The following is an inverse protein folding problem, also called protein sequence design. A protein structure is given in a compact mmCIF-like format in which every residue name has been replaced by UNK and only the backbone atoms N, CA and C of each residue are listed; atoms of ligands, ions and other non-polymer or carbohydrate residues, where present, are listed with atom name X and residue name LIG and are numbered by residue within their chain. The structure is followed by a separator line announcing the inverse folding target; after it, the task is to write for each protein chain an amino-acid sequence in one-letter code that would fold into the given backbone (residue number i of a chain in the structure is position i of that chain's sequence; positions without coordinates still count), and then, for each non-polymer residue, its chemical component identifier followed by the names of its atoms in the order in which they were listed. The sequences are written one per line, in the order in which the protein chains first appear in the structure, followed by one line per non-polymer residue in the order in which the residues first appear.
data_IF_187800683793
#
_entry.id   IF_187800683793
#
_cell.length_a   1.000
_cell.length_b   1.000
_cell.length_c   1.000
_cell.angle_alpha   90.00
_cell.angle_beta   90.00
_cell.angle_gamma   90.00
#
_symmetry.space_group_name_H-M   'P 1'
#
loop_
_entity.id
_entity.type
_entity.pdbx_description
1 polymer ?
#
# COMPACT_ATOMS: atom_id res chain seq x y z
N UNK A 1 -34.52 18.11 2.52
CA UNK A 1 -33.36 16.94 1.18
C UNK A 1 -33.06 15.66 1.91
N UNK A 2 -33.90 14.75 1.05
CA UNK A 2 -34.38 13.66 1.73
C UNK A 2 -33.40 13.10 0.50
N UNK A 3 -32.10 12.14 1.39
CA UNK A 3 -31.02 11.28 1.19
C UNK A 3 -31.36 10.32 0.32
N UNK A 4 -31.41 10.07 -1.00
CA UNK A 4 -31.92 8.93 -1.14
C UNK A 4 -31.46 7.35 -0.89
N UNK A 5 -31.73 5.87 -0.22
CA UNK A 5 -31.24 5.10 0.10
C UNK A 5 -29.84 4.48 -0.56
N UNK A 6 -30.06 4.65 -1.99
CA UNK A 6 -29.12 4.31 -2.85
C UNK A 6 -28.01 5.09 -2.62
N UNK A 7 -27.58 6.71 -2.13
CA UNK A 7 -26.44 7.59 -2.20
C UNK A 7 -26.37 7.10 -0.76
N UNK A 8 -26.95 6.86 0.50
CA UNK A 8 -26.15 6.41 1.38
C UNK A 8 -25.58 5.15 1.48
N UNK A 9 -26.04 4.43 0.73
CA UNK A 9 -25.46 2.92 0.82
C UNK A 9 -24.32 2.77 0.01
N UNK A 10 -24.17 3.74 -0.78
CA UNK A 10 -22.42 4.30 -1.73
C UNK A 10 -21.55 4.99 -0.64
N UNK A 11 -22.08 6.33 -0.18
CA UNK A 11 -21.48 6.75 0.80
C UNK A 11 -20.73 5.58 1.61
N UNK A 12 -21.93 5.15 2.37
CA UNK A 12 -21.09 4.22 3.24
C UNK A 12 -19.57 2.94 2.86
N UNK A 13 -20.53 2.61 1.97
CA UNK A 13 -19.47 2.05 1.19
C UNK A 13 -18.20 2.53 0.99
N UNK A 14 -18.24 3.30 0.62
CA UNK A 14 -16.95 5.05 -0.15
C UNK A 14 -15.86 4.79 1.15
N UNK A 15 -16.87 5.51 1.94
CA UNK A 15 -15.91 5.71 3.26
C UNK A 15 -15.36 4.79 3.90
N UNK A 16 -16.13 3.48 4.29
CA UNK A 16 -15.56 2.46 5.22
C UNK A 16 -14.52 1.75 4.30
N UNK A 17 -15.02 1.15 2.76
CA UNK A 17 -14.09 1.45 2.01
C UNK A 17 -12.41 1.84 1.86
N UNK A 18 -12.09 3.41 1.59
CA UNK A 18 -10.82 3.61 1.54
C UNK A 18 -10.63 3.59 3.03
N UNK A 19 -10.69 4.13 4.06
CA UNK A 19 -10.32 4.36 5.56
C UNK A 19 -10.42 2.83 6.20
N UNK A 20 -11.24 2.16 5.86
CA UNK A 20 -10.51 0.77 6.39
C UNK A 20 -9.43 -0.07 5.75
N UNK A 21 -9.41 0.25 4.20
CA UNK A 21 -8.68 -0.06 3.90
C UNK A 21 -7.14 0.35 4.41
N UNK A 22 -6.85 1.43 4.27
CA UNK A 22 -5.87 2.14 4.78
C UNK A 22 -5.40 1.99 6.14
N UNK A 23 -6.65 1.93 6.72
CA UNK A 23 -6.59 1.36 8.94
C UNK A 23 -5.82 -0.16 8.52
N UNK A 24 -6.54 -1.27 7.94
CA UNK A 24 -5.89 -2.56 7.78
C UNK A 24 -4.79 -2.91 7.55
N UNK A 25 -4.06 -2.05 6.00
CA UNK A 25 -2.59 -2.02 5.57
C UNK A 25 -1.71 -1.84 6.78
N UNK A 26 -2.15 -1.01 7.63
CA UNK A 26 -1.08 -0.12 8.52
C UNK A 26 -1.50 -0.89 9.76
N UNK A 27 -2.20 -1.62 10.18
CA UNK A 27 -2.14 -2.67 11.61
C UNK A 27 -1.26 -3.86 11.15
N UNK A 28 -2.01 -4.96 9.73
CA UNK A 28 -1.90 -5.63 9.39
C UNK A 28 -0.02 -5.99 9.34
N UNK A 29 0.95 -4.51 8.93
CA UNK A 29 2.04 -4.77 9.28
C UNK A 29 2.94 -5.40 10.27
N UNK A 30 2.40 -4.90 11.65
CA UNK A 30 3.01 -5.39 12.86
C UNK A 30 2.99 -6.83 12.76
N UNK A 31 2.04 -7.55 13.29
CA UNK A 31 1.54 -8.85 13.01
C UNK A 31 2.24 -9.63 12.08
N UNK A 32 2.38 -9.01 10.67
CA UNK A 32 3.53 -9.70 9.49
C UNK A 32 4.92 -9.78 10.04
N UNK A 33 5.48 -9.38 10.87
CA UNK A 33 6.76 -8.77 11.36
C UNK A 33 8.11 -10.04 11.18
N UNK A 34 7.56 -11.20 12.09
CA UNK A 34 8.16 -12.02 11.86
C UNK A 34 8.27 -12.90 10.50
N UNK A 35 6.68 -13.32 9.57
CA UNK A 35 7.21 -14.11 8.52
C UNK A 35 7.81 -12.82 7.13
N UNK A 36 7.67 -11.45 7.54
CA UNK A 36 8.77 -10.48 6.38
C UNK A 36 10.14 -10.85 6.88
N UNK A 37 10.44 -10.55 8.05
CA UNK A 37 11.78 -11.06 8.85
C UNK A 37 12.23 -12.17 7.65
N UNK A 38 11.82 -13.43 7.98
CA UNK A 38 11.86 -14.61 7.01
C UNK A 38 11.97 -14.66 5.49
N UNK A 39 11.23 -13.71 4.94
CA UNK A 39 11.19 -13.93 3.77
C UNK A 39 12.23 -12.64 3.31
N UNK A 40 12.32 -11.54 3.81
CA UNK A 40 13.32 -11.32 3.53
C UNK A 40 15.01 -11.52 3.52
N UNK A 41 14.85 -11.97 4.53
CA UNK A 41 16.38 -12.48 4.44
C UNK A 41 16.79 -13.54 3.81
N UNK A 42 15.30 -14.63 3.40
CA UNK A 42 15.66 -15.72 2.12
C UNK A 42 15.84 -15.19 0.71
N UNK A 43 15.12 -13.86 0.55
CA UNK A 43 14.88 -13.06 -0.52
C UNK A 43 16.53 -12.69 -0.87
N UNK A 44 16.54 -11.67 0.23
CA UNK A 44 18.35 -11.36 0.20
C UNK A 44 19.53 -12.63 0.10
N UNK A 45 19.41 -13.52 0.79
CA UNK A 45 20.32 -14.53 0.54
C UNK A 45 20.20 -15.27 -0.76
N UNK A 46 18.88 -15.20 -1.60
CA UNK A 46 19.17 -16.08 -3.01
C UNK A 46 19.32 -15.17 -3.68
N UNK A 47 19.34 -13.67 -3.85
CA UNK A 47 20.00 -12.29 -4.62
C UNK A 47 21.03 -12.47 -4.58
N UNK A 48 21.80 -12.09 -3.06
CA UNK A 48 23.33 -11.43 -2.85
C UNK A 48 24.01 -12.52 -2.24
N UNK A 49 23.68 -13.64 -1.95
CA UNK A 49 24.40 -14.66 -1.17
C UNK A 49 25.06 -14.48 -0.19
N UNK A 50 24.91 -13.29 0.64
CA UNK A 50 24.81 -13.34 1.97
C UNK A 50 23.22 -12.86 3.27
N UNK A 51 23.59 -13.35 4.39
CA UNK A 51 22.37 -13.12 5.48
C UNK A 51 22.31 -11.27 5.48
N UNK A 52 21.15 -11.11 5.53
CA UNK A 52 20.76 -9.34 5.90
C UNK A 52 21.52 -8.97 6.98
N UNK A 53 22.18 -8.21 7.41
CA UNK A 53 22.47 -7.74 9.09
C UNK A 53 21.47 -6.78 9.78
N UNK A 54 21.52 -7.30 10.73
CA UNK A 54 20.22 -7.18 11.62
C UNK A 54 19.97 -5.04 11.60
N UNK A 55 20.98 -4.63 11.37
CA UNK A 55 21.10 -3.14 11.36
C UNK A 55 20.53 -2.85 9.68
N UNK A 56 20.65 -3.42 8.68
CA UNK A 56 20.19 -3.03 7.33
C UNK A 56 18.96 -3.38 7.55
N UNK A 57 18.31 -4.65 7.76
CA UNK A 57 17.07 -5.11 8.24
C UNK A 57 16.51 -4.06 8.99
N UNK A 58 16.92 -3.57 9.67
CA UNK A 58 15.83 -2.50 10.89
C UNK A 58 15.79 -0.95 9.87
N UNK A 59 16.63 -0.72 8.86
CA UNK A 59 16.33 0.29 8.23
C UNK A 59 15.53 -0.01 6.97
N UNK A 60 15.75 -0.98 6.56
CA UNK A 60 14.46 -2.08 5.62
C UNK A 60 13.10 -1.93 5.99
N UNK A 61 13.16 -1.68 7.12
CA UNK A 61 12.08 -2.17 7.85
C UNK A 61 11.07 -0.73 8.33
N UNK A 62 12.13 0.01 8.71
CA UNK A 62 11.73 1.47 9.06
C UNK A 62 11.09 2.39 7.74
N UNK A 63 12.07 2.01 6.03
CA UNK A 63 11.70 2.20 4.75
C UNK A 63 10.08 1.69 4.80
N UNK A 64 10.23 0.35 4.81
CA UNK A 64 8.94 -0.10 4.35
C UNK A 64 7.44 0.03 5.33
N UNK A 65 7.80 0.41 6.75
CA UNK A 65 6.75 1.29 7.18
C UNK A 65 6.50 2.57 6.85
N UNK A 66 7.48 3.33 6.75
CA UNK A 66 7.14 4.77 6.04
C UNK A 66 6.38 4.52 4.76
N UNK A 67 5.96 3.66 3.96
CA UNK A 67 6.40 3.47 2.63
C UNK A 67 4.93 4.17 1.82
N UNK A 68 3.98 3.04 3.22
CA UNK A 68 2.44 3.30 3.14
C UNK A 68 2.30 5.07 3.25
N UNK A 69 2.59 5.60 4.69
CA UNK A 69 2.34 7.03 4.45
C UNK A 69 2.70 7.99 3.66
N UNK A 70 4.20 7.39 2.71
CA UNK A 70 4.38 8.34 1.86
C UNK A 70 3.76 8.98 0.97
N UNK A 71 3.56 7.21 0.52
CA UNK A 71 2.60 6.93 -1.39
C UNK A 71 1.41 7.97 -0.75
N UNK A 72 0.52 7.69 0.31
CA UNK A 72 -0.51 8.01 0.49
C UNK A 72 -0.22 9.97 0.27
N UNK A 73 0.47 10.27 0.97
CA UNK A 73 1.00 11.86 1.10
C UNK A 73 1.54 12.47 -0.56
N UNK A 74 1.80 11.66 -1.22
CA UNK A 74 2.62 11.86 -2.69
C UNK A 74 0.77 11.75 -3.47
N UNK A 75 0.40 10.48 -3.25
CA UNK A 75 -1.45 10.75 -3.52
C UNK A 75 -1.98 11.65 -3.61
N UNK A 76 -1.92 12.33 -2.64
CA UNK A 76 -2.91 13.54 -2.09
C UNK A 76 -2.79 14.83 -2.76
N UNK A 77 -1.31 15.58 -3.48
CA UNK A 77 -0.34 16.20 -3.50
C UNK A 77 -1.06 15.89 -5.19
N UNK A 78 -1.01 15.02 -5.49
CA UNK A 78 -1.01 14.45 -7.12
C UNK A 78 -2.86 14.59 -7.43
N UNK A 79 -3.73 14.09 -6.69
CA UNK A 79 -4.99 14.74 -6.55
C UNK A 79 -5.53 16.11 -5.92
N UNK A 80 -4.15 17.04 -5.23
CA UNK A 80 -4.82 18.35 -5.46
C UNK A 80 -3.89 18.86 -6.70
N UNK A 81 -3.27 18.45 -6.90
CA UNK A 81 -2.75 19.17 -8.33
C UNK A 81 -3.64 19.10 -9.90
N UNK A 82 -4.36 17.73 -9.94
CA UNK A 82 -5.21 17.45 -10.81
C UNK A 82 -6.29 18.51 -10.62
N UNK A 83 -6.63 19.52 -9.93
CA UNK A 83 -7.33 20.23 -9.52
C UNK A 83 -8.64 20.12 -9.78
N UNK A 84 -9.22 21.47 -10.55
CA UNK A 84 -11.18 21.01 -10.67
C UNK A 84 -11.35 20.51 -12.01
N UNK A 85 -10.03 20.25 -12.86
CA UNK A 85 -9.83 19.78 -14.49
C UNK A 85 -10.78 18.03 -14.23
N UNK A 86 -10.55 17.38 -13.29
CA UNK A 86 -11.14 16.11 -13.26
C UNK A 86 -12.46 15.79 -12.24
N UNK A 87 -13.62 15.04 -12.93
CA UNK A 87 -14.45 15.02 -11.86
C UNK A 87 -13.58 13.90 -10.88
N UNK A 88 -14.35 14.26 -9.53
CA UNK A 88 -14.23 13.07 -8.30
C UNK A 88 -14.17 11.80 -8.30
N UNK A 89 -15.38 11.31 -9.74
CA UNK A 89 -15.42 9.76 -9.94
C UNK A 89 -14.27 9.85 -10.34
N UNK A 90 -13.82 10.32 -11.59
CA UNK A 90 -12.75 9.74 -12.17
C UNK A 90 -11.37 9.79 -11.33
N UNK A 91 -11.12 10.33 -10.05
CA UNK A 91 -9.99 10.41 -9.05
C UNK A 91 -10.44 9.23 -8.34
N UNK A 92 -11.72 9.13 -8.15
CA UNK A 92 -11.62 7.78 -7.16
C UNK A 92 -11.11 6.69 -8.30
N UNK A 93 -11.71 6.33 -9.36
CA UNK A 93 -11.36 5.02 -10.19
C UNK A 93 -9.73 4.71 -10.27
N UNK A 94 -9.35 6.16 -10.67
CA UNK A 94 -7.57 5.83 -10.64
C UNK A 94 -7.06 5.67 -9.26
N UNK A 95 -7.15 6.45 -7.88
CA UNK A 95 -7.11 5.68 -6.82
C UNK A 95 -7.34 3.92 -6.66
N UNK A 96 -8.35 3.98 -6.50
CA UNK A 96 -8.51 2.25 -7.02
C UNK A 96 -8.06 1.75 -7.43
N UNK A 97 -8.06 1.96 -8.91
CA UNK A 97 -6.75 1.34 -10.14
C UNK A 97 -5.29 1.36 -9.01
N UNK A 98 -4.84 2.19 -8.80
CA UNK A 98 -3.67 2.19 -8.39
C UNK A 98 -3.36 1.45 -6.88
N UNK A 99 -4.15 1.41 -6.24
CA UNK A 99 -4.08 0.26 -4.75
C UNK A 99 -4.45 -1.06 -5.09
N UNK A 100 -5.34 -1.61 -6.50
CA UNK A 100 -5.47 -2.97 -6.89
C UNK A 100 -3.89 -3.18 -7.30
N UNK A 101 -3.19 -2.01 -8.24
CA UNK A 101 -2.03 -2.50 -8.60
C UNK A 101 -0.96 -2.58 -7.53
N UNK A 102 -0.88 -1.82 -6.61
CA UNK A 102 -0.41 -1.83 -5.43
C UNK A 102 -0.26 -3.30 -4.55
N UNK A 103 -1.30 -3.32 -4.68
CA UNK A 103 -1.48 -4.89 -3.93
C UNK A 103 -1.47 -5.71 -4.81
N UNK A 104 -1.51 -6.31 -5.91
CA UNK A 104 -0.81 -7.40 -6.62
C UNK A 104 0.49 -7.32 -6.64
N UNK A 105 1.25 -6.26 -6.56
CA UNK A 105 2.68 -5.98 -6.88
C UNK A 105 3.54 -6.86 -5.33
N UNK A 106 2.34 -6.64 -4.39
CA UNK A 106 2.75 -7.09 -3.39
C UNK A 106 2.41 -8.71 -2.68
N UNK A 107 1.94 -9.00 -3.49
CA UNK A 107 1.30 -10.21 -3.69
C UNK A 107 2.41 -11.22 -4.16
N UNK A 108 2.68 -10.42 -5.53
CA UNK A 108 3.77 -11.09 -6.65
C UNK A 108 5.07 -11.09 -5.80
N UNK A 109 5.55 -10.23 -4.79
CA UNK A 109 6.82 -10.21 -4.89
C UNK A 109 6.85 -11.56 -3.66
N UNK A 110 6.25 -12.81 -3.25
CA UNK A 110 6.40 -13.68 -2.62
C UNK A 110 7.11 -15.11 -3.80
N UNK A 111 6.19 -14.88 -4.92
CA UNK A 111 6.57 -15.89 -5.62
C UNK A 111 7.82 -15.46 -6.98
N UNK A 112 7.97 -14.37 -6.89
CA UNK A 112 9.39 -13.23 -7.36
C UNK A 112 10.26 -13.42 -6.45
N UNK A 113 10.53 -13.90 -5.28
CA UNK A 113 11.20 -13.66 -4.07
C UNK A 113 12.26 -12.54 -4.19
N UNK A 114 11.04 -11.34 -4.11
CA UNK A 114 11.74 -9.64 -4.05
C UNK A 114 11.34 -8.69 -3.30
N UNK A 115 11.69 -8.34 -2.13
CA UNK A 115 11.14 -7.61 -1.19
C UNK A 115 11.33 -6.30 -1.73
N UNK A 116 11.78 -5.72 -2.38
CA UNK A 116 12.04 -4.21 -3.39
C UNK A 116 10.58 -4.93 -4.13
N UNK A 117 10.13 -5.35 -4.76
CA UNK A 117 8.55 -5.38 -5.25
C UNK A 117 7.82 -5.36 -4.01
N UNK A 118 7.62 -5.78 -3.08
CA UNK A 118 6.56 -5.70 -1.88
C UNK A 118 6.76 -4.28 -1.39
N UNK A 119 8.03 -3.73 -1.18
CA UNK A 119 8.10 -2.30 -0.47
C UNK A 119 7.55 -0.95 -1.97
N UNK A 120 8.06 -1.23 -3.14
CA UNK A 120 6.84 -0.58 -4.31
C UNK A 120 5.57 -1.27 -4.42
N UNK A 121 5.16 -2.08 -4.01
CA UNK A 121 3.52 -2.41 -3.68
C UNK A 121 3.05 -1.76 -2.36
N UNK A 122 3.19 -1.54 -1.72
CA UNK A 122 3.53 -0.96 -0.36
C UNK A 122 3.25 0.98 -0.86
N UNK A 123 4.05 1.41 -1.51
CA UNK A 123 4.00 2.40 -1.65
C UNK A 123 3.51 3.01 -2.69
N UNK A 124 2.65 2.24 -3.76
CA UNK A 124 1.59 2.25 -4.24
C UNK A 124 0.01 1.66 -3.75
N UNK A 125 0.14 0.99 -2.85
CA UNK A 125 -1.29 0.71 -2.22
C UNK A 125 -2.00 1.84 -1.74
#
# INVERSE_FOLDING_TARGET
MVVPLRLAFVSLAVAFGGSFHFGYLTFLLNPSHPAFYSFVHQSFAAHYGRWLVEEEYRLLWSCLSAALPLGAIIGVLVVASLGDDLSRKRVMYMAVCLSVTGSMLSLLSQPCDSFELYILGRFTS
#
